data_IF_025746014393
#
_entry.id   IF_025746014393
#
_cell.length_a   1.000
_cell.length_b   1.000
_cell.length_c   1.000
_cell.angle_alpha   90.00
_cell.angle_beta   90.00
_cell.angle_gamma   90.00
#
_symmetry.space_group_name_H-M   'P 1'
#
loop_
_entity.id
_entity.type
_entity.pdbx_description
1 polymer ?
#
# COMPACT_ATOMS: atom_id res chain seq x y z
N UNK A 1 -24.85 80.59 -2.41
CA UNK A 1 -23.95 79.44 -3.96
C UNK A 1 -23.15 78.98 -4.03
N UNK A 2 -23.07 77.50 -3.84
CA UNK A 2 -21.69 76.76 -3.99
C UNK A 2 -20.49 76.94 -2.46
N UNK A 3 -20.79 75.96 -1.54
CA UNK A 3 -19.58 75.04 -1.03
C UNK A 3 -19.26 74.42 -1.93
N UNK A 4 -17.57 74.65 -1.65
CA UNK A 4 -17.13 73.11 -2.45
C UNK A 4 -16.59 72.66 -1.48
N UNK A 5 -16.67 71.27 -1.48
CA UNK A 5 -16.65 69.81 -0.34
C UNK A 5 -15.22 69.43 -0.80
N UNK A 6 -14.39 69.40 -0.15
CA UNK A 6 -12.82 68.81 -0.36
C UNK A 6 -13.03 67.29 0.18
N UNK A 7 -13.10 65.92 -0.32
CA UNK A 7 -13.49 64.36 0.25
C UNK A 7 -11.94 64.34 0.08
N UNK A 8 -11.78 64.03 1.46
CA UNK A 8 -10.37 63.30 1.77
C UNK A 8 -10.57 61.41 1.66
N UNK A 9 -10.30 60.83 0.71
CA UNK A 9 -10.53 59.48 0.62
C UNK A 9 -9.25 58.79 1.47
N UNK A 10 -9.18 58.06 2.82
CA UNK A 10 -8.29 57.45 3.09
C UNK A 10 -7.83 56.22 3.00
N UNK A 11 -7.10 55.68 2.22
CA UNK A 11 -6.85 54.08 1.92
C UNK A 11 -6.01 52.98 3.32
N UNK A 12 -7.69 52.52 3.71
CA UNK A 12 -7.11 51.82 4.76
C UNK A 12 -6.31 50.17 4.41
N UNK A 13 -4.79 50.20 4.01
CA UNK A 13 -4.51 49.05 3.60
C UNK A 13 -4.40 47.68 4.47
N UNK A 14 -5.34 46.80 4.65
CA UNK A 14 -5.06 45.60 4.93
C UNK A 14 -3.73 44.88 4.82
N UNK A 15 -3.37 44.64 5.65
CA UNK A 15 -1.86 43.60 5.50
C UNK A 15 -2.52 42.36 5.59
N UNK A 16 -2.98 41.79 4.37
CA UNK A 16 -3.34 40.09 4.78
C UNK A 16 -1.89 39.65 5.02
N UNK A 17 -1.59 39.33 6.50
CA UNK A 17 -0.38 38.34 6.47
C UNK A 17 -0.90 37.18 5.78
N UNK A 18 -0.34 36.14 5.31
CA UNK A 18 -0.66 34.81 4.90
C UNK A 18 -0.28 34.25 5.92
N UNK A 19 -1.28 33.41 6.67
CA UNK A 19 -1.61 32.77 8.49
C UNK A 19 -0.89 31.42 7.91
N UNK A 20 0.26 31.48 8.48
CA UNK A 20 1.08 30.20 8.82
C UNK A 20 0.54 29.07 9.10
N UNK A 21 -0.30 28.14 8.77
CA UNK A 21 -1.25 27.19 9.37
C UNK A 21 -0.61 26.61 10.56
N UNK A 22 -1.39 27.15 11.50
CA UNK A 22 -1.18 26.50 12.80
C UNK A 22 -1.76 24.99 12.97
N UNK A 23 -0.13 24.23 12.83
CA UNK A 23 -0.19 22.93 13.34
C UNK A 23 -1.11 22.50 14.29
N UNK A 24 -2.38 22.00 14.61
CA UNK A 24 -2.84 21.14 15.66
C UNK A 24 -1.73 20.93 16.71
N UNK A 25 -1.78 20.88 18.15
CA UNK A 25 -1.10 19.86 18.69
C UNK A 25 -0.74 18.52 18.50
N UNK A 26 0.32 18.16 18.53
CA UNK A 26 0.41 16.57 18.16
C UNK A 26 -0.51 15.79 19.07
N UNK A 27 -0.82 14.30 18.13
CA UNK A 27 -2.10 13.64 19.50
C UNK A 27 -1.00 13.23 20.71
N UNK A 28 -1.67 13.25 21.55
CA UNK A 28 -1.06 12.41 22.21
C UNK A 28 -0.90 10.94 21.52
N UNK A 29 0.60 10.46 21.89
CA UNK A 29 1.39 8.90 21.50
C UNK A 29 0.11 7.84 21.76
N UNK A 30 -0.39 7.98 23.12
CA UNK A 30 -1.11 6.73 23.59
C UNK A 30 -2.51 7.03 22.96
N UNK A 31 -2.95 7.78 23.03
CA UNK A 31 -4.28 7.89 22.25
C UNK A 31 -4.54 7.42 20.95
N UNK A 32 -2.80 7.47 19.89
CA UNK A 32 -3.07 7.45 18.89
C UNK A 32 -2.92 5.64 18.70
N UNK A 33 -1.93 4.65 19.38
CA UNK A 33 -2.17 3.57 20.00
C UNK A 33 -3.04 2.62 20.38
N UNK A 34 -4.00 3.12 20.67
CA UNK A 34 -5.45 3.14 20.97
C UNK A 34 -6.14 3.02 20.14
N UNK A 35 -6.12 4.03 19.07
CA UNK A 35 -7.19 4.00 17.62
C UNK A 35 -6.11 3.22 16.59
N UNK A 36 -4.86 2.83 16.96
CA UNK A 36 -4.03 1.42 16.15
C UNK A 36 -4.85 0.49 16.87
N UNK A 37 -5.64 0.16 17.91
CA UNK A 37 -5.80 -0.76 17.88
C UNK A 37 -5.43 -1.71 19.29
N UNK A 38 -3.97 -1.14 19.96
CA UNK A 38 -3.43 -1.34 20.74
C UNK A 38 -4.02 -2.04 22.64
N UNK A 39 -4.13 -3.02 22.46
CA UNK A 39 -4.50 -2.67 24.26
C UNK A 39 -3.04 -2.26 25.33
N UNK A 40 -3.52 -1.97 26.60
CA UNK A 40 -3.10 -1.19 27.75
C UNK A 40 -1.22 -2.42 27.94
N UNK A 41 -2.09 -3.55 27.64
CA UNK A 41 -0.73 -4.40 27.75
C UNK A 41 0.68 -4.21 26.99
N UNK A 42 0.16 -4.49 25.37
CA UNK A 42 0.97 -3.60 24.89
C UNK A 42 1.09 -2.57 24.34
N UNK A 43 0.87 -1.53 24.75
CA UNK A 43 1.81 -0.12 25.24
C UNK A 43 2.58 -0.23 26.34
N UNK A 44 2.08 -0.87 26.60
CA UNK A 44 2.97 -1.23 28.55
C UNK A 44 4.47 -2.13 28.09
N UNK A 45 4.34 -2.91 27.08
CA UNK A 45 5.87 -3.54 26.38
C UNK A 45 6.25 -3.22 25.40
N UNK A 46 5.61 -2.37 25.03
CA UNK A 46 6.23 -1.03 23.95
C UNK A 46 7.88 -0.27 24.36
N UNK A 47 7.06 0.08 25.76
CA UNK A 47 7.90 0.64 26.77
C UNK A 47 9.11 0.28 26.63
N UNK A 48 9.50 -1.38 26.91
CA UNK A 48 10.41 -2.11 27.07
C UNK A 48 11.49 -2.22 25.74
N UNK A 49 11.10 -1.46 24.65
CA UNK A 49 11.96 -1.24 23.57
C UNK A 49 11.83 -2.21 22.28
N UNK A 50 10.98 -3.33 22.72
CA UNK A 50 10.79 -4.01 21.52
C UNK A 50 9.76 -4.17 20.45
N UNK A 51 9.91 -4.57 19.53
CA UNK A 51 8.89 -4.31 18.21
C UNK A 51 7.14 -4.83 19.03
N UNK A 52 6.12 -4.56 19.28
CA UNK A 52 4.69 -5.08 19.51
C UNK A 52 3.84 -5.35 18.20
N UNK A 53 3.84 -6.98 17.98
CA UNK A 53 2.81 -7.16 17.03
C UNK A 53 1.67 -7.42 17.50
N UNK A 54 0.75 -7.07 17.16
CA UNK A 54 -1.20 -7.71 17.42
C UNK A 54 -1.86 -7.86 15.67
N UNK A 55 -3.37 -8.40 16.35
CA UNK A 55 -3.80 -8.78 15.47
C UNK A 55 -4.66 -7.38 15.13
N UNK A 56 -5.60 -7.10 14.08
CA UNK A 56 -6.21 -6.69 13.91
C UNK A 56 -7.84 -7.58 13.64
N UNK A 57 -8.93 -6.84 13.77
CA UNK A 57 -10.15 -6.88 13.38
C UNK A 57 -10.61 -7.58 11.74
N UNK A 58 -10.95 -8.68 11.54
CA UNK A 58 -11.08 -9.40 10.12
C UNK A 58 -12.56 -9.16 9.48
N UNK A 59 -13.22 -8.53 8.62
CA UNK A 59 -14.44 -8.38 7.92
C UNK A 59 -14.74 -9.39 7.05
N UNK A 60 -14.01 -10.43 6.75
CA UNK A 60 -13.99 -11.44 5.82
C UNK A 60 -13.01 -12.91 6.01
N UNK A 61 -13.96 -14.02 5.61
CA UNK A 61 -12.78 -15.15 5.55
C UNK A 61 -11.57 -15.09 4.51
N UNK A 62 -11.37 -14.34 4.21
CA UNK A 62 -10.21 -14.36 3.14
C UNK A 62 -9.17 -13.27 3.64
N UNK A 63 -9.27 -12.88 4.71
CA UNK A 63 -8.31 -11.17 4.83
C UNK A 63 -7.48 -12.03 6.17
N UNK A 64 -6.48 -11.54 6.29
CA UNK A 64 -5.20 -11.49 7.49
C UNK A 64 -4.99 -10.22 7.58
N UNK A 65 -5.23 -9.65 9.01
CA UNK A 65 -5.04 -8.81 9.50
C UNK A 65 -3.96 -8.23 10.47
N UNK A 66 -3.07 -7.40 10.21
CA UNK A 66 -1.63 -7.31 11.87
C UNK A 66 -1.46 -6.03 11.87
N UNK A 67 -1.23 -5.42 12.79
CA UNK A 67 -0.39 -4.72 12.93
C UNK A 67 1.34 -4.95 14.06
N UNK A 68 2.22 -3.66 13.86
CA UNK A 68 3.20 -3.39 14.27
C UNK A 68 3.09 -2.22 14.93
N UNK A 69 4.29 -2.29 16.08
CA UNK A 69 4.59 -0.73 16.44
C UNK A 69 5.64 -1.21 17.07
N UNK A 70 6.90 0.04 16.81
CA UNK A 70 8.17 -0.13 17.51
C UNK A 70 8.58 1.33 17.96
N UNK A 71 9.25 1.49 18.87
CA UNK A 71 9.72 2.20 19.27
C UNK A 71 11.17 2.55 19.09
N UNK A 72 11.94 3.49 18.40
CA UNK A 72 13.50 3.59 18.25
C UNK A 72 13.87 5.06 19.05
N UNK A 73 15.37 5.12 19.12
CA UNK A 73 15.67 6.04 20.22
C UNK A 73 16.13 6.75 18.68
N UNK A 74 15.91 6.92 17.35
CA UNK A 74 16.54 7.26 15.91
C UNK A 74 15.71 8.48 15.70
N UNK A 75 16.38 9.52 15.68
CA UNK A 75 15.34 11.05 15.46
C UNK A 75 14.55 10.95 14.26
N UNK A 76 13.10 11.55 14.56
CA UNK A 76 11.94 11.40 14.17
C UNK A 76 12.68 12.03 12.29
N UNK A 77 13.32 12.90 12.28
CA UNK A 77 13.94 13.12 11.11
C UNK A 77 14.32 12.38 10.05
N UNK A 78 14.95 11.47 10.87
CA UNK A 78 15.68 10.58 9.85
C UNK A 78 14.96 9.30 9.60
N UNK A 79 14.12 8.94 10.38
CA UNK A 79 12.80 7.39 10.09
C UNK A 79 11.64 7.88 9.54
N UNK A 80 11.46 9.15 9.23
CA UNK A 80 10.51 10.14 8.38
C UNK A 80 11.21 10.15 7.19
N UNK A 81 12.19 10.87 6.97
CA UNK A 81 13.15 10.95 5.80
C UNK A 81 13.95 9.76 4.79
N UNK A 82 13.72 8.10 5.81
CA UNK A 82 13.32 7.18 5.15
C UNK A 82 11.95 6.89 4.77
N UNK A 83 11.39 7.01 5.16
CA UNK A 83 9.82 6.64 5.13
C UNK A 83 9.60 7.14 3.78
N UNK A 84 10.14 8.27 3.37
CA UNK A 84 9.55 9.41 2.56
C UNK A 84 10.04 8.65 0.75
N UNK A 85 11.32 7.90 0.95
CA UNK A 85 12.01 7.66 -0.23
C UNK A 85 10.74 7.04 -1.31
N UNK A 86 10.71 7.16 -1.94
CA UNK A 86 9.96 6.43 -2.82
C UNK A 86 10.27 4.49 -3.30
N UNK A 87 10.89 4.15 -2.81
CA UNK A 87 11.50 2.91 -2.78
C UNK A 87 12.16 2.42 -1.65
N UNK A 88 10.92 2.86 -0.06
CA UNK A 88 11.70 2.19 0.86
C UNK A 88 12.09 0.54 0.81
N UNK A 89 12.74 0.05 -0.66
CA UNK A 89 13.11 -1.35 0.18
C UNK A 89 13.47 -2.09 0.90
N UNK A 90 13.91 -1.30 1.82
CA UNK A 90 14.40 -1.81 3.33
C UNK A 90 13.09 -2.40 4.38
N UNK A 91 11.93 -1.95 3.81
CA UNK A 91 10.74 -2.42 4.36
C UNK A 91 10.21 -3.60 3.46
N UNK A 92 10.05 -3.94 2.66
CA UNK A 92 9.57 -5.63 2.06
C UNK A 92 10.96 -6.03 1.61
N UNK A 93 11.41 -6.99 2.27
CA UNK A 93 12.38 -8.00 2.53
C UNK A 93 12.16 -8.81 1.17
N UNK A 94 11.75 -8.88 0.52
CA UNK A 94 11.45 -9.78 -0.39
C UNK A 94 11.04 -9.09 -1.61
N UNK A 95 11.24 -7.88 -2.12
CA UNK A 95 11.58 -7.15 -2.81
C UNK A 95 12.77 -7.43 -3.85
N UNK A 96 12.47 -8.07 -5.24
CA UNK A 96 14.11 -8.23 -5.97
C UNK A 96 14.23 -7.42 -6.59
N UNK A 97 13.34 -6.88 -7.47
CA UNK A 97 13.58 -5.47 -8.32
C UNK A 97 12.59 -4.99 -8.52
N UNK A 98 12.38 -3.26 -8.63
CA UNK A 98 10.99 -2.21 -8.83
C UNK A 98 11.19 -1.29 -10.19
N UNK A 99 10.42 -0.68 -10.02
CA UNK A 99 11.01 0.71 -11.47
C UNK A 99 8.84 1.37 -11.13
N UNK A 100 9.06 2.43 -11.32
CA UNK A 100 7.98 3.32 -12.10
C UNK A 100 6.53 3.00 -13.29
N UNK A 101 5.43 3.42 -12.66
CA UNK A 101 5.11 3.06 -14.14
C UNK A 101 4.06 4.82 -13.91
N UNK A 102 4.26 5.35 -15.08
CA UNK A 102 3.57 6.28 -15.13
C UNK A 102 2.98 6.51 -16.41
N UNK A 103 2.32 7.89 -16.47
CA UNK A 103 0.85 7.87 -17.69
C UNK A 103 1.86 8.05 -18.96
N UNK A 104 3.18 8.54 -19.38
CA UNK A 104 3.70 8.40 -20.60
C UNK A 104 4.73 7.39 -20.89
N UNK A 105 5.07 6.71 -19.45
CA UNK A 105 5.71 5.28 -19.42
C UNK A 105 5.65 4.34 -20.37
N UNK A 106 4.41 4.00 -21.09
CA UNK A 106 3.74 3.09 -21.66
C UNK A 106 4.26 1.37 -20.80
N UNK A 107 4.31 0.64 -21.63
CA UNK A 107 4.18 -0.96 -21.53
C UNK A 107 6.10 -1.39 -21.04
N UNK A 108 6.63 0.23 -21.75
CA UNK A 108 7.99 -0.17 -21.98
C UNK A 108 8.78 0.29 -20.13
N UNK A 109 8.18 1.05 -19.27
CA UNK A 109 8.24 0.94 -17.99
C UNK A 109 8.24 -0.24 -17.13
N UNK A 110 7.50 -1.38 -17.93
CA UNK A 110 7.68 -2.83 -17.35
C UNK A 110 8.83 -3.62 -17.95
N UNK A 111 9.78 -3.03 -19.25
CA UNK A 111 10.66 -4.04 -19.49
C UNK A 111 11.68 -5.38 -18.43
N UNK A 112 11.46 -4.54 -17.83
CA UNK A 112 12.43 -5.56 -16.44
C UNK A 112 11.64 -6.08 -16.04
N UNK A 113 10.65 -6.49 -16.16
CA UNK A 113 9.58 -7.99 -15.36
C UNK A 113 9.91 -8.60 -16.27
N UNK A 114 10.68 -9.42 -16.32
CA UNK A 114 11.31 -11.16 -17.06
C UNK A 114 10.69 -12.25 -16.37
N UNK A 115 10.20 -12.87 -17.33
CA UNK A 115 9.33 -14.11 -16.88
C UNK A 115 10.38 -15.23 -17.01
N UNK A 116 10.64 -15.65 -16.36
CA UNK A 116 11.10 -17.19 -16.73
C UNK A 116 10.76 -18.31 -17.52
N UNK A 117 11.10 -19.17 -18.63
CA UNK A 117 10.68 -20.17 -19.07
C UNK A 117 9.26 -21.35 -17.86
N UNK A 118 9.40 -21.68 -16.67
CA UNK A 118 8.14 -21.56 -16.30
C UNK A 118 7.50 -20.67 -15.73
N UNK A 119 7.74 -19.85 -15.69
CA UNK A 119 6.18 -18.59 -15.35
C UNK A 119 5.65 -18.61 -16.26
N UNK A 120 6.37 -18.86 -17.51
CA UNK A 120 5.64 -18.29 -19.00
C UNK A 120 4.81 -19.43 -19.47
N UNK A 121 5.32 -20.56 -19.28
CA UNK A 121 4.17 -22.12 -19.46
C UNK A 121 3.59 -21.77 -18.78
N UNK A 122 3.69 -21.52 -17.32
CA UNK A 122 2.74 -21.72 -16.46
C UNK A 122 1.45 -20.31 -16.47
N UNK A 123 1.61 -19.54 -17.41
CA UNK A 123 0.77 -18.49 -17.69
C UNK A 123 0.51 -18.83 -18.78
N UNK A 124 0.78 -19.39 -19.53
CA UNK A 124 -0.12 -20.18 -21.03
C UNK A 124 -0.95 -21.14 -20.59
N UNK A 125 -0.81 -22.04 -19.47
CA UNK A 125 -1.81 -23.15 -19.11
C UNK A 125 -2.39 -22.83 -17.92
N UNK A 126 -2.95 -20.79 -17.77
CA UNK A 126 -3.34 -20.90 -16.52
C UNK A 126 -4.95 -20.80 -17.41
N UNK A 127 -5.27 -21.11 -16.10
CA UNK A 127 -6.96 -22.16 -16.52
C UNK A 127 -7.60 -20.72 -14.87
N UNK A 128 -8.62 -20.76 -14.72
CA UNK A 128 -9.75 -20.14 -13.20
C UNK A 128 -9.13 -20.94 -12.18
N UNK A 129 -8.91 -20.15 -11.03
CA UNK A 129 -8.52 -20.75 -10.04
C UNK A 129 -7.29 -19.76 -9.34
N UNK A 130 -6.80 -20.40 -8.17
CA UNK A 130 -5.60 -19.62 -6.69
C UNK A 130 -4.58 -19.64 -7.37
N UNK A 131 -3.86 -20.40 -8.41
CA UNK A 131 -3.10 -20.62 -8.68
C UNK A 131 -2.46 -18.90 -9.61
N UNK A 132 -3.13 -17.95 -10.40
CA UNK A 132 -3.10 -17.09 -10.43
C UNK A 132 -4.00 -15.94 -10.24
N UNK A 133 -3.44 -14.36 -10.22
CA UNK A 133 -4.95 -13.59 -10.33
C UNK A 133 -5.19 -13.08 -11.62
N UNK A 134 -5.64 -13.92 -12.77
CA UNK A 134 -6.24 -13.56 -13.96
C UNK A 134 -7.85 -12.93 -13.79
N UNK A 135 -8.09 -12.08 -15.02
CA UNK A 135 -9.22 -12.29 -15.06
C UNK A 135 -9.72 -13.41 -16.07
N UNK A 136 -10.86 -13.47 -16.46
CA UNK A 136 -11.16 -14.69 -17.28
C UNK A 136 -10.78 -13.81 -18.60
N UNK A 137 -10.70 -12.75 -19.28
CA UNK A 137 -10.50 -12.26 -20.34
C UNK A 137 -9.40 -12.25 -20.94
N UNK A 138 -8.07 -12.01 -19.29
CA UNK A 138 -7.10 -12.04 -19.63
C UNK A 138 -5.99 -13.86 -19.63
N UNK A 139 -6.59 -14.78 -19.10
CA UNK A 139 -6.54 -15.90 -19.58
C UNK A 139 -6.97 -16.33 -20.67
N UNK A 140 -8.03 -16.05 -21.53
CA UNK A 140 -8.05 -16.36 -22.59
C UNK A 140 -7.38 -15.23 -23.32
N UNK A 141 -7.07 -13.95 -23.34
CA UNK A 141 -5.95 -13.39 -23.79
C UNK A 141 -4.70 -13.84 -24.12
N UNK A 142 -4.12 -14.58 -23.18
CA UNK A 142 -2.44 -15.67 -23.09
C UNK A 142 -2.61 -16.15 -23.54
N UNK A 143 -3.96 -17.53 -23.37
CA UNK A 143 -3.66 -18.62 -24.39
C UNK A 143 -3.93 -18.40 -25.93
N UNK A 144 -4.21 -17.04 -26.48
CA UNK A 144 -4.23 -16.94 -27.86
C UNK A 144 -2.91 -16.58 -28.34
N UNK A 145 -1.85 -16.09 -27.68
CA UNK A 145 -0.42 -15.88 -27.29
C UNK A 145 0.24 -17.14 -28.46
N UNK A 146 -0.12 -18.55 -27.77
CA UNK A 146 0.20 -19.81 -28.75
C UNK A 146 0.14 -19.85 -30.38
N UNK A 147 -1.24 -18.92 -30.70
CA UNK A 147 -1.36 -19.10 -31.95
C UNK A 147 -0.80 -18.80 -32.77
N UNK A 148 0.48 -17.88 -32.55
CA UNK A 148 1.36 -16.76 -33.32
C UNK A 148 2.63 -18.13 -32.96
N UNK A 149 4.08 -18.64 -33.90
CA UNK A 149 4.87 -19.25 -33.36
C UNK A 149 5.81 -18.35 -33.34
N UNK A 150 6.12 -18.26 -32.17
CA UNK A 150 8.01 -17.15 -32.08
C UNK A 150 9.23 -18.37 -31.62
N UNK A 151 10.14 -17.57 -32.39
CA UNK A 151 11.57 -18.13 -32.01
C UNK A 151 12.06 -18.55 -30.41
N UNK A 152 11.18 -17.80 -29.78
CA UNK A 152 10.85 -18.07 -28.52
C UNK A 152 9.36 -17.54 -28.07
N UNK A 153 9.01 -18.90 -27.54
CA UNK A 153 7.84 -18.62 -26.57
C UNK A 153 7.29 -17.25 -25.02
N UNK A 154 8.91 -17.68 -24.67
CA UNK A 154 8.76 -16.49 -23.54
C UNK A 154 8.96 -15.44 -23.55
N UNK A 155 9.83 -14.86 -24.25
CA UNK A 155 9.05 -13.42 -24.63
C UNK A 155 7.95 -13.04 -25.57
N UNK A 156 7.48 -13.50 -25.73
CA UNK A 156 6.18 -13.56 -26.30
C UNK A 156 5.27 -13.03 -25.15
N UNK A 157 5.48 -14.16 -24.42
CA UNK A 157 4.13 -14.42 -23.04
C UNK A 157 4.80 -13.16 -22.01
N UNK A 158 6.11 -12.96 -22.01
CA UNK A 158 6.32 -12.24 -21.05
C UNK A 158 5.54 -10.64 -21.62
N UNK A 159 5.95 -10.49 -23.03
CA UNK A 159 5.59 -9.47 -23.96
C UNK A 159 4.02 -9.06 -23.28
N UNK A 160 3.39 -10.01 -23.80
CA UNK A 160 1.80 -9.58 -23.73
C UNK A 160 1.17 -9.73 -21.46
N UNK A 161 2.21 -10.50 -21.28
CA UNK A 161 1.81 -10.40 -19.47
C UNK A 161 2.33 -8.34 -19.39
N UNK A 162 3.30 -7.85 -19.72
CA UNK A 162 3.36 -6.59 -19.70
C UNK A 162 2.59 -5.80 -19.89
N UNK A 163 1.72 -6.13 -20.62
CA UNK A 163 0.67 -5.29 -21.70
C UNK A 163 -0.35 -5.56 -20.55
N UNK A 164 -1.03 -6.76 -20.09
CA UNK A 164 -1.74 -7.10 -19.07
C UNK A 164 -1.43 -6.22 -17.77
N UNK A 165 -0.65 -6.01 -17.20
CA UNK A 165 -0.11 -5.11 -16.23
C UNK A 165 -0.20 -3.71 -16.45
N UNK A 166 0.36 -3.44 -17.49
CA UNK A 166 -0.42 -1.75 -17.96
C UNK A 166 -1.62 -1.53 -18.03
N UNK A 167 -2.47 -2.29 -18.78
CA UNK A 167 -3.59 -2.10 -18.73
C UNK A 167 -3.97 -1.99 -17.63
N UNK A 168 -4.00 -2.65 -16.59
CA UNK A 168 -4.55 -2.84 -15.30
C UNK A 168 -4.03 -1.53 -14.45
N UNK A 169 -2.70 -0.81 -14.12
CA UNK A 169 -2.40 -0.21 -14.26
C UNK A 169 -2.95 1.56 -15.04
N UNK A 170 -3.15 1.72 -16.10
CA UNK A 170 -4.26 2.35 -16.53
C UNK A 170 -5.52 2.13 -16.10
N UNK A 171 -6.53 1.22 -15.83
CA UNK A 171 -7.56 1.24 -15.34
C UNK A 171 -7.65 1.42 -14.03
N UNK A 172 -6.67 1.11 -13.02
CA UNK A 172 -6.50 1.76 -11.55
C UNK A 172 -6.72 3.27 -11.21
N UNK A 173 -5.84 3.67 -12.56
CA UNK A 173 -5.52 5.08 -12.24
C UNK A 173 -6.64 5.92 -12.49
N UNK A 174 -7.60 5.30 -13.69
CA UNK A 174 -8.44 6.29 -13.89
C UNK A 174 -9.80 5.69 -13.38
N UNK A 175 -9.89 4.86 -12.88
CA UNK A 175 -11.04 4.03 -12.09
C UNK A 175 -10.66 3.82 -10.48
N UNK A 176 -10.24 3.83 -10.05
CA UNK A 176 -9.87 3.24 -8.96
C UNK A 176 -9.86 2.27 -8.94
N UNK A 177 -10.61 1.74 -7.53
CA UNK A 177 -10.51 0.60 -6.93
C UNK A 177 -11.81 -0.51 -7.57
N UNK A 178 -13.00 0.68 -8.30
CA UNK A 178 -14.05 -0.08 -9.09
C UNK A 178 -13.86 -0.35 -10.24
N UNK A 179 -12.42 -0.40 -11.35
CA UNK A 179 -11.71 -0.19 -12.32
C UNK A 179 -10.66 -1.90 -12.00
N UNK A 180 -10.98 -2.24 -11.33
CA UNK A 180 -10.45 -3.32 -11.16
C UNK A 180 -11.18 -4.42 -11.28
N UNK A 181 -10.46 -5.24 -12.51
CA UNK A 181 -11.56 -6.68 -12.91
C UNK A 181 -11.10 -7.50 -11.88
N UNK A 182 -12.08 -8.46 -11.71
CA UNK A 182 -12.58 -9.51 -10.27
C UNK A 182 -11.20 -10.58 -11.16
N UNK A 183 -11.20 -11.57 -10.07
CA UNK A 183 -10.06 -12.74 -10.58
C UNK A 183 -10.90 -13.86 -10.83
N UNK A 184 -10.48 -14.73 -12.10
CA UNK A 184 -11.56 -16.06 -12.31
C UNK A 184 -10.69 -17.01 -11.21
N UNK A 185 -12.08 -17.63 -10.47
CA UNK A 185 -11.59 -18.90 -10.09
C UNK A 185 -12.56 -19.90 -10.73
N UNK A 186 -12.65 -21.42 -9.96
CA UNK A 186 -13.22 -22.14 -10.62
C UNK A 186 -14.86 -22.17 -10.22
N UNK A 187 -15.61 -23.15 -10.70
CA UNK A 187 -17.02 -22.78 -9.91
C UNK A 187 -17.86 -21.81 -10.64
N UNK A 188 -17.09 -20.66 -11.83
CA UNK A 188 -17.68 -19.78 -11.95
C UNK A 188 -17.62 -18.73 -11.19
N UNK A 189 -16.61 -18.94 -9.81
CA UNK A 189 -16.51 -17.78 -8.63
C UNK A 189 -15.71 -16.69 -8.91
N UNK A 190 -15.43 -16.21 -7.90
CA UNK A 190 -14.22 -14.59 -8.26
C UNK A 190 -13.93 -14.44 -6.97
N UNK A 191 -12.85 -13.99 -6.81
CA UNK A 191 -12.24 -13.17 -6.08
C UNK A 191 -12.06 -11.44 -6.36
N UNK A 192 -12.70 -10.54 -5.47
CA UNK A 192 -12.96 -9.39 -5.81
C UNK A 192 -11.90 -7.84 -5.40
N UNK A 193 -10.79 -7.79 -5.92
CA UNK A 193 -9.91 -6.90 -4.90
C UNK A 193 -10.42 -5.31 -4.67
N UNK A 194 -11.23 -4.94 -5.98
CA UNK A 194 -11.89 -4.15 -5.38
C UNK A 194 -12.94 -3.80 -4.15
N UNK A 195 -13.54 -4.79 -3.80
CA UNK A 195 -14.18 -4.90 -2.61
C UNK A 195 -13.31 -5.26 -1.54
N UNK A 196 -12.44 -6.10 -1.37
CA UNK A 196 -11.37 -6.49 -0.36
C UNK A 196 -10.67 -4.95 0.17
N UNK A 197 -9.96 -3.93 -1.10
CA UNK A 197 -9.58 -2.86 -0.62
C UNK A 197 -10.14 -1.70 -0.45
N UNK A 198 -11.14 -2.02 -0.68
CA UNK A 198 -12.47 -0.82 -0.18
C UNK A 198 -12.86 -1.26 1.35
N UNK A 199 -13.19 -2.48 1.77
CA UNK A 199 -13.23 -2.74 3.01
C UNK A 199 -11.67 -2.46 3.62
N UNK A 200 -10.58 -3.03 3.15
CA UNK A 200 -9.29 -2.25 4.10
C UNK A 200 -9.60 -0.82 4.20
N UNK A 201 -9.79 -0.24 3.68
CA UNK A 201 -10.05 1.13 3.65
C UNK A 201 -11.03 1.80 4.88
N UNK A 202 -12.34 1.40 4.38
CA UNK A 202 -13.32 1.56 5.76
C UNK A 202 -12.20 1.26 7.35
N UNK A 203 -12.18 0.04 7.25
CA UNK A 203 -11.51 -0.38 8.20
C UNK A 203 -10.36 0.29 8.71
N UNK A 204 -9.61 1.34 8.43
CA UNK A 204 -8.70 2.24 8.83
C UNK A 204 -9.39 3.69 10.08
N UNK A 205 -9.15 2.96 10.72
CA UNK A 205 -9.41 3.52 12.42
C UNK A 205 -8.44 4.88 11.99
N UNK A 206 -7.20 4.82 11.81
CA UNK A 206 -6.23 6.06 12.07
C UNK A 206 -6.24 6.89 10.95
N UNK A 207 -6.80 6.57 9.90
CA UNK A 207 -7.07 7.52 8.74
C UNK A 207 -8.49 8.05 8.80
N UNK A 208 -9.36 7.17 9.62
CA UNK A 208 -10.66 8.15 9.71
C UNK A 208 -11.25 9.00 10.79
N UNK A 209 -10.29 8.67 11.71
CA UNK A 209 -9.71 9.56 12.55
C UNK A 209 -8.89 11.04 12.91
N UNK A 210 -7.33 10.65 12.20
CA UNK A 210 -6.92 12.01 11.83
C UNK A 210 -6.53 12.52 10.82
N UNK A 211 -6.84 11.78 9.63
CA UNK A 211 -7.05 12.02 7.94
C UNK A 211 -8.00 11.87 7.42
N UNK A 212 -9.45 12.59 7.99
CA UNK A 212 -11.02 12.55 7.25
C UNK A 212 -10.73 12.79 6.04
N UNK A 213 -9.76 13.69 5.34
CA UNK A 213 -9.97 13.78 4.20
C UNK A 213 -9.42 13.21 3.07
N UNK A 214 -8.28 12.70 3.67
CA UNK A 214 -7.62 11.98 2.61
C UNK A 214 -7.87 10.25 3.32
N UNK A 215 -8.65 9.73 3.88
CA UNK A 215 -9.68 8.72 4.14
C UNK A 215 -10.56 8.91 2.85
N UNK A 216 -11.42 9.88 2.88
CA UNK A 216 -12.54 9.84 2.03
C UNK A 216 -11.73 10.31 0.54
N UNK A 217 -10.73 10.93 0.00
CA UNK A 217 -10.54 10.45 -1.17
C UNK A 217 -9.33 9.10 -1.17
N UNK A 218 -9.03 8.69 -0.25
CA UNK A 218 -8.38 6.97 -0.53
C UNK A 218 -9.76 5.96 -0.67
N UNK A 219 -10.86 6.15 0.12
CA UNK A 219 -12.07 5.32 -0.22
C UNK A 219 -12.65 5.50 -1.85
N UNK A 220 -12.31 6.53 -2.38
CA UNK A 220 -13.11 6.70 -3.56
C UNK A 220 -12.22 7.52 -4.50
N UNK A 221 -10.85 7.00 -4.36
CA UNK A 221 -9.64 7.32 -5.41
C UNK A 221 -10.62 6.45 -7.20
N UNK A 222 -10.28 7.84 -8.06
CA UNK A 222 -8.94 8.62 -8.17
C UNK A 222 -9.71 10.39 -7.54
N UNK A 223 -10.55 10.02 -6.44
CA UNK A 223 -10.94 11.71 -6.40
C UNK A 223 -9.72 12.47 -6.17
N UNK A 224 -9.10 13.46 -6.28
CA UNK A 224 -8.66 14.29 -5.60
C UNK A 224 -7.98 14.22 -4.24
N UNK A 225 -6.39 14.13 -3.98
CA UNK A 225 -6.01 13.26 -3.11
C UNK A 225 -5.58 15.39 -2.23
N UNK A 226 -5.55 15.22 -0.71
CA UNK A 226 -5.68 16.45 0.11
C UNK A 226 -3.64 17.23 -0.29
N UNK A 227 -4.10 18.56 -0.79
CA UNK A 227 -3.00 19.23 -0.66
C UNK A 227 -1.57 18.63 0.21
N UNK A 228 -0.35 18.82 -0.18
CA UNK A 228 0.82 18.56 0.05
C UNK A 228 1.00 16.58 0.41
N UNK A 229 0.30 16.02 -0.21
CA UNK A 229 0.35 14.41 -1.20
C UNK A 229 1.20 14.52 -2.06
N UNK A 230 1.84 13.07 -1.70
CA UNK A 230 2.53 12.88 -2.67
C UNK A 230 2.15 11.35 -3.32
N UNK A 231 1.88 10.94 -4.72
CA UNK A 231 1.41 10.13 -5.34
C UNK A 231 2.50 9.36 -6.28
N UNK A 232 2.54 7.57 -5.66
CA UNK A 232 3.11 7.28 -7.08
C UNK A 232 3.10 6.10 -7.19
N UNK A 233 3.02 5.20 -8.36
CA UNK A 233 2.87 4.17 -9.05
C UNK A 233 4.11 2.72 -9.28
N UNK A 234 4.45 2.59 -7.86
CA UNK A 234 5.57 0.85 -8.14
C UNK A 234 4.93 0.22 -8.82
N UNK A 235 5.98 -0.33 -9.79
CA UNK A 235 5.70 -1.90 -9.48
C UNK A 235 6.89 -2.17 -8.93
N UNK A 236 6.82 -3.55 -8.20
CA UNK A 236 7.95 -4.29 -7.54
C UNK A 236 7.73 -6.10 -8.29
N UNK A 237 8.67 -7.03 -8.54
CA UNK A 237 9.33 -8.40 -8.45
C UNK A 237 9.44 -8.56 -6.55
N UNK A 238 8.53 -9.42 -6.06
CA UNK A 238 8.54 -9.96 -5.07
C UNK A 238 9.38 -11.69 -5.41
N UNK A 239 9.80 -12.50 -4.24
CA UNK A 239 10.03 -13.59 -3.97
C UNK A 239 9.11 -13.79 -3.08
N UNK A 240 7.91 -14.38 -3.02
CA UNK A 240 6.80 -14.95 -2.35
C UNK A 240 6.75 -16.65 -2.43
N UNK A 241 7.21 -16.95 -1.18
CA UNK A 241 7.02 -18.53 -1.11
C UNK A 241 8.06 -19.29 -2.24
N UNK A 242 8.84 -18.64 -2.09
CA UNK A 242 9.80 -19.40 -3.43
C UNK A 242 10.14 -18.95 -4.73
N UNK A 243 8.47 -18.36 -5.25
CA UNK A 243 8.13 -18.01 -6.48
C UNK A 243 8.47 -16.55 -6.73
N UNK A 244 8.80 -16.48 -8.07
CA UNK A 244 8.89 -14.56 -8.08
C UNK A 244 7.31 -14.14 -8.46
N UNK A 245 6.94 -12.69 -7.93
CA UNK A 245 5.68 -12.68 -8.28
C UNK A 245 5.78 -11.28 -8.68
N UNK A 246 5.58 -10.63 -9.78
CA UNK A 246 5.03 -8.89 -10.58
C UNK A 246 3.69 -8.61 -9.00
N UNK A 247 4.26 -7.53 -8.74
CA UNK A 247 2.91 -6.59 -7.90
C UNK A 247 3.06 -4.93 -8.54
N UNK A 248 1.79 -4.80 -8.13
CA UNK A 248 1.45 -3.06 -9.02
C UNK A 248 1.10 -2.79 -7.76
N UNK A 249 1.74 -1.39 -7.18
CA UNK A 249 1.11 -0.82 -5.98
C UNK A 249 0.54 0.93 -5.98
N UNK A 250 -0.16 1.50 -5.58
CA UNK A 250 -0.61 2.41 -5.47
C UNK A 250 0.22 3.16 -3.88
N UNK A 251 1.21 4.20 -4.24
CA UNK A 251 1.88 4.66 -2.76
C UNK A 251 1.30 6.47 -2.51
N UNK A 252 0.69 6.63 -1.62
CA UNK A 252 -0.01 8.11 -0.60
C UNK A 252 0.75 8.45 0.15
N UNK A 253 1.57 9.53 -0.03
CA UNK A 253 2.58 10.08 1.37
C UNK A 253 1.91 11.19 1.74
N UNK A 254 1.94 11.37 2.95
CA UNK A 254 1.67 12.44 3.50
C UNK A 254 2.32 13.21 4.94
N UNK A 255 3.16 13.85 5.17
CA UNK A 255 3.16 14.59 6.10
C UNK A 255 2.36 14.79 7.29
N UNK A 256 2.68 14.01 8.80
CA UNK A 256 2.07 14.36 9.67
C UNK A 256 2.43 14.57 10.96
N UNK A 257 2.52 15.92 11.84
CA UNK A 257 2.43 16.05 13.16
C UNK A 257 4.83 15.90 13.18
N UNK A 258 5.19 16.50 12.19
CA UNK A 258 6.57 16.43 12.18
C UNK A 258 7.39 14.95 11.71
N UNK A 259 5.79 13.95 11.56
CA UNK A 259 6.08 12.43 10.64
C UNK A 259 5.94 12.73 9.51
N UNK A 260 5.48 11.08 9.17
CA UNK A 260 4.69 11.24 7.40
C UNK A 260 3.89 9.74 7.80
N UNK A 261 2.64 9.42 7.02
CA UNK A 261 1.96 8.79 6.49
C UNK A 261 2.17 7.98 5.58
N UNK A 262 2.60 7.21 5.45
CA UNK A 262 2.35 6.43 3.61
C UNK A 262 0.96 5.41 3.84
N UNK A 263 0.39 5.07 2.91
CA UNK A 263 -0.55 4.82 2.30
C UNK A 263 -0.28 4.04 1.06
N UNK A 264 -0.40 2.82 1.53
CA UNK A 264 0.47 1.66 0.26
C UNK A 264 -0.83 0.60 -0.29
N UNK A 265 -1.61 0.69 -1.32
CA UNK A 265 -2.39 -0.79 -1.85
C UNK A 265 -1.31 -1.34 -3.04
N UNK A 266 -1.40 -3.05 -3.00
CA UNK A 266 -1.13 -3.52 -3.65
C UNK A 266 -2.44 -4.11 -4.57
N UNK A 267 -2.47 -3.38 -5.46
CA UNK A 267 -4.02 -3.29 -6.02
C UNK A 267 -4.00 -5.04 -7.52
N UNK A 268 -2.71 -5.32 -7.62
CA UNK A 268 -2.49 -6.45 -8.40
C UNK A 268 -0.96 -7.40 -7.65
N UNK A 269 -1.42 -8.53 -7.50
CA UNK A 269 -0.10 -9.40 -7.56
C UNK A 269 -0.49 -10.82 -8.26
N UNK A 270 0.54 -11.60 -9.23
CA UNK A 270 0.44 -12.19 -9.65
C UNK A 270 -0.09 -13.27 -9.19
N UNK A 271 -0.01 -13.78 -7.99
CA UNK A 271 0.06 -14.78 -7.09
C UNK A 271 0.20 -14.73 -5.90
N UNK A 272 0.01 -15.91 -5.18
CA UNK A 272 0.21 -16.25 -3.78
C UNK A 272 -0.95 -15.18 -2.86
N UNK A 273 -1.71 -13.83 -3.17
CA UNK A 273 -2.46 -13.18 -2.13
C UNK A 273 -3.34 -12.40 -3.38
N UNK A 274 -4.42 -11.59 -3.02
CA UNK A 274 -5.71 -11.37 -4.08
C UNK A 274 -4.79 -9.70 -4.04
N UNK A 275 -5.24 -9.17 -2.82
CA UNK A 275 -5.10 -7.97 -2.82
C UNK A 275 -4.42 -7.75 -1.24
N UNK A 276 -3.59 -6.49 -1.31
CA UNK A 276 -3.67 -5.92 0.13
C UNK A 276 -3.01 -4.33 0.33
N UNK A 277 -3.42 -4.02 1.56
CA UNK A 277 -3.62 -2.38 1.59
C UNK A 277 -2.92 -2.54 3.15
N UNK A 278 -1.98 -1.76 3.45
CA UNK A 278 -1.38 -1.19 4.49
C UNK A 278 -0.93 0.73 4.33
N UNK A 279 -0.98 0.36 5.92
CA UNK A 279 -0.44 2.17 6.67
C UNK A 279 0.57 1.97 7.57
N UNK A 280 1.89 2.80 6.58
CA UNK A 280 2.99 3.01 7.67
C UNK A 280 3.06 4.52 8.48
N UNK A 281 3.50 4.74 9.68
CA UNK A 281 3.78 5.87 9.97
C UNK A 281 4.92 6.19 11.04
N UNK A 282 5.19 7.46 10.99
CA UNK A 282 5.95 7.65 12.09
C UNK A 282 5.55 8.57 13.01
N UNK A 283 6.15 8.90 14.41
CA UNK A 283 5.48 10.20 15.34
C UNK A 283 6.65 10.13 16.41
N UNK A 284 6.90 11.82 16.64
CA UNK A 284 7.87 11.72 17.83
C UNK A 284 7.45 10.90 18.89
N UNK A 285 8.13 10.28 19.73
CA UNK A 285 7.81 9.85 20.98
C UNK A 285 8.75 9.55 22.07
N UNK A 286 8.51 9.94 23.34
CA UNK A 286 9.73 10.49 24.28
C UNK A 286 10.77 10.64 23.64
N UNK A 287 12.37 10.66 23.48
CA UNK A 287 13.27 11.07 23.25
C UNK A 287 13.42 10.10 22.02
N UNK A 288 12.82 9.68 21.27
CA UNK A 288 12.90 9.09 19.68
C UNK A 288 12.12 8.98 19.06
N UNK A 289 11.40 8.03 18.31
CA UNK A 289 10.12 7.89 17.19
C UNK A 289 9.54 6.33 17.29
N UNK A 290 8.26 7.00 17.84
CA UNK A 290 7.57 5.45 17.57
C UNK A 290 7.03 5.22 15.28
N UNK A 291 7.28 4.27 14.94
CA UNK A 291 7.02 3.62 13.71
C UNK A 291 6.06 2.96 13.72
N UNK A 292 4.68 2.33 13.24
CA UNK A 292 3.47 1.72 13.42
C UNK A 292 3.26 1.39 11.89
N UNK A 293 2.98 0.19 11.54
CA UNK A 293 2.28 -0.54 10.64
C UNK A 293 0.97 -1.48 10.74
N UNK A 294 0.30 -1.30 10.03
CA UNK A 294 -1.35 -2.15 10.03
C UNK A 294 -1.50 -2.62 8.48
N UNK A 295 -1.27 -3.55 8.22
CA UNK A 295 -1.64 -4.73 7.08
C UNK A 295 -3.38 -5.68 6.78
N UNK A 296 -3.82 -5.00 6.14
CA UNK A 296 -4.79 -6.21 5.37
C UNK A 296 -4.38 -6.85 4.26
N UNK A 297 -4.38 -8.11 4.25
CA UNK A 297 -4.20 -9.09 3.10
C UNK A 297 -5.03 -9.89 3.10
N UNK A 298 -5.67 -10.24 1.49
CA UNK A 298 -6.39 -10.98 1.34
C UNK A 298 -6.07 -12.11 0.41
N UNK A 299 -6.35 -13.39 0.77
CA UNK A 299 -5.84 -14.62 -0.09
C UNK A 299 -7.42 -15.69 0.40
N UNK A 300 -7.35 -16.24 -0.70
CA UNK A 300 -7.79 -17.71 -0.70
C UNK A 300 -7.63 -18.96 -0.05
N UNK A 301 -5.96 -18.59 -0.01
CA UNK A 301 -5.11 -19.60 0.57
C UNK A 301 -6.00 -19.77 2.16
N UNK A 302 -6.38 -18.93 2.57
CA UNK A 302 -6.96 -19.09 4.54
C UNK A 302 -8.54 -19.31 4.51
N UNK A 303 -9.17 -19.69 3.50
CA UNK A 303 -10.40 -19.90 3.34
C UNK A 303 -10.80 -21.69 3.47
N UNK A 304 -12.07 -21.85 3.29
CA UNK A 304 -12.32 -23.41 3.08
C UNK A 304 -12.15 -23.90 4.65
N UNK A 305 -11.57 -25.39 4.08
CA UNK A 305 -11.45 -26.23 5.16
C UNK A 305 -10.83 -26.08 6.04
N UNK A 306 -10.41 -26.39 7.36
CA UNK A 306 -10.04 -25.63 8.85
C UNK A 306 -9.49 -24.58 8.79
N UNK A 307 -10.21 -23.03 7.94
CA UNK A 307 -9.96 -22.12 7.88
C UNK A 307 -9.49 -21.31 9.10
N UNK A 308 -9.69 -21.64 10.00
CA UNK A 308 -9.73 -21.12 11.31
C UNK A 308 -7.80 -21.51 11.93
N UNK A 309 -7.59 -22.74 11.39
CA UNK A 309 -6.43 -22.90 11.74
C UNK A 309 -5.38 -22.04 10.68
N UNK A 310 -5.58 -22.15 9.24
CA UNK A 310 -4.89 -21.61 8.14
C UNK A 310 -4.59 -20.13 8.79
N UNK A 311 -5.73 -19.50 9.33
CA UNK A 311 -6.03 -18.02 9.79
C UNK A 311 -4.69 -17.82 10.70
N UNK A 312 -4.35 -18.84 11.72
CA UNK A 312 -3.61 -18.73 12.52
C UNK A 312 -2.17 -18.57 12.22
N UNK A 313 -1.46 -19.72 11.31
CA UNK A 313 -0.74 -19.50 10.51
C UNK A 313 -0.25 -18.43 9.79
N UNK A 314 -1.51 -18.09 8.83
CA UNK A 314 -1.76 -16.65 8.06
C UNK A 314 -0.82 -15.41 9.06
N UNK A 315 -1.96 -15.56 10.18
CA UNK A 315 -1.45 -14.12 10.95
C UNK A 315 0.16 -14.54 11.42
N UNK A 316 0.25 -15.46 11.92
CA UNK A 316 2.11 -15.50 12.46
C UNK A 316 2.70 -15.09 11.03
N UNK A 317 2.66 -16.03 10.13
CA UNK A 317 3.38 -15.39 9.22
C UNK A 317 3.52 -13.58 8.69
N UNK A 318 2.54 -13.35 8.36
CA UNK A 318 2.41 -11.90 8.13
C UNK A 318 3.46 -11.24 9.30
N UNK A 319 3.04 -11.42 10.45
CA UNK A 319 3.64 -10.80 11.79
C UNK A 319 5.25 -11.10 11.70
N UNK A 320 5.83 -12.01 11.57
CA UNK A 320 6.90 -13.05 11.63
C UNK A 320 7.43 -11.64 10.11
N UNK A 321 6.60 -11.49 8.93
CA UNK A 321 7.08 -10.88 7.77
C UNK A 321 7.32 -9.26 8.29
N UNK A 322 6.45 -8.54 8.95
CA UNK A 322 6.37 -7.54 9.43
C UNK A 322 7.43 -7.21 10.08
N UNK A 323 7.78 -7.79 11.41
CA UNK A 323 8.97 -7.76 12.31
C UNK A 323 10.47 -7.66 11.75
N UNK A 324 10.62 -8.83 10.94
CA UNK A 324 11.63 -8.79 9.87
C UNK A 324 11.95 -7.57 8.74
N UNK A 325 11.09 -7.01 8.21
CA UNK A 325 10.94 -5.77 7.73
C UNK A 325 11.16 -4.44 8.82
N UNK A 326 10.99 -4.39 10.13
CA UNK A 326 11.37 -3.55 10.75
C UNK A 326 13.28 -3.75 11.31
N UNK A 327 13.14 -5.19 11.67
CA UNK A 327 14.65 -5.47 12.01
C UNK A 327 15.78 -4.84 10.45
N UNK A 328 15.33 -4.87 9.75
CA UNK A 328 16.01 -4.12 8.18
C UNK A 328 16.01 -2.76 8.47
N UNK A 329 14.29 -2.03 9.00
CA UNK A 329 14.95 -0.75 8.76
C UNK A 329 16.14 -0.45 10.09
N UNK A 330 15.66 -0.67 10.93
CA UNK A 330 16.86 -0.86 12.08
C UNK A 330 18.11 -0.46 11.86
N UNK A 331 18.58 -1.83 11.13
CA UNK A 331 19.58 -2.20 10.78
C UNK A 331 20.24 -1.20 9.31
N UNK A 332 19.41 -0.49 8.63
CA UNK A 332 19.28 0.75 7.45
C UNK A 332 19.83 2.00 8.45
N UNK A 333 18.86 2.16 9.94
CA UNK A 333 18.99 3.29 10.40
C UNK A 333 20.46 3.19 11.38
N UNK A 334 21.01 1.75 11.20
CA UNK A 334 22.37 1.69 11.97
C UNK A 334 21.97 1.60 13.88
N UNK A 335 20.87 0.89 13.60
CA UNK A 335 20.53 1.04 15.41
C UNK A 335 21.07 -0.46 15.95
N UNK A 336 20.45 -1.22 15.09
CA UNK A 336 20.60 -3.15 15.33
C UNK A 336 21.95 -3.06 14.87
N UNK A 337 22.56 -4.13 15.59
CA UNK A 337 23.73 -4.53 16.02
C UNK A 337 23.87 -6.10 15.29
#
# INVERSE_FOLDING_TARGET
>A
MHHAVVVVWLLNICFILPGIPVFAEPPVVEEVLGVLGMDKAQITELAQGQPVAYALSEESSDELGAGVVWYTQTPLTKVAGHLRLTYPDSLDVNVTAHGLLTEHGGVDSLASVVLSKKEAQALLDAEPGEEFNLSTDEIISLQSVIRTPPKAIEDAVGQHYRKILFKRFEAYRNGGTFALAPYAREDDMSSRPSQELHQAAIASAILARYFPALHKAWLNYPQVLPPGTEETFPWVKKNVEGRSAAVLRHRVTSDWNGGVLVLTREYYAMHSFNSSQWITGCLPYRDGTLVFQQIHSYTDQVTGIASSVKHVVGRKLLKDKMLKSFERLCYTLGQCR
#
